data_IF_229401035425
#
_entry.id   IF_229401035425
#
_cell.length_a   1.000
_cell.length_b   1.000
_cell.length_c   1.000
_cell.angle_alpha   90.00
_cell.angle_beta   90.00
_cell.angle_gamma   90.00
#
_symmetry.space_group_name_H-M   'P 1'
#
loop_
_entity.id
_entity.type
_entity.pdbx_description
1 polymer ?
#
# COMPACT_ATOMS: atom_id res chain seq x y z
N UNK A 1 -24.88 18.42 -4.25
CA UNK A 1 -24.90 17.20 -4.12
C UNK A 1 -24.65 16.70 -3.14
N UNK A 2 -25.76 15.71 -1.96
CA UNK A 2 -25.15 15.36 -0.83
C UNK A 2 -24.16 14.60 -0.70
N UNK A 3 -23.04 14.04 -0.55
CA UNK A 3 -21.86 13.23 -0.11
C UNK A 3 -22.94 12.03 0.77
N UNK A 4 -22.94 11.03 0.66
CA UNK A 4 -23.28 9.90 1.27
C UNK A 4 -22.15 9.31 2.08
N UNK A 5 -21.43 9.66 3.02
CA UNK A 5 -20.24 9.43 3.42
C UNK A 5 -20.30 8.55 4.91
N UNK A 6 -19.89 7.65 4.56
CA UNK A 6 -20.11 6.59 6.25
C UNK A 6 -18.59 7.22 7.18
N UNK A 7 -18.96 7.55 8.01
CA UNK A 7 -17.81 8.05 9.37
C UNK A 7 -18.99 7.37 10.65
N UNK A 8 -17.91 6.67 10.82
CA UNK A 8 -18.35 5.58 12.15
C UNK A 8 -17.13 5.51 13.42
N UNK A 9 -17.96 5.50 14.44
CA UNK A 9 -17.12 5.74 15.54
C UNK A 9 -17.62 4.32 16.64
N UNK A 10 -17.47 3.44 16.72
CA UNK A 10 -17.98 2.10 17.49
C UNK A 10 -17.15 1.11 17.49
N UNK A 11 -17.07 0.02 18.14
CA UNK A 11 -16.23 -1.37 18.15
C UNK A 11 -15.51 -1.72 17.30
N UNK A 12 -17.19 -2.32 16.16
CA UNK A 12 -16.99 -2.74 15.25
C UNK A 12 -17.81 -2.21 14.11
N UNK A 13 -17.17 -2.60 12.85
CA UNK A 13 -17.99 -2.19 11.40
C UNK A 13 -17.80 -2.99 10.80
N UNK A 14 -19.02 -3.61 9.55
CA UNK A 14 -19.19 -4.57 8.56
C UNK A 14 -19.58 -3.37 7.37
N UNK A 15 -18.52 -3.44 6.20
CA UNK A 15 -19.10 -2.66 5.35
C UNK A 15 -19.17 -3.82 3.93
N UNK A 16 -19.90 -4.18 3.54
CA UNK A 16 -20.02 -5.09 2.42
C UNK A 16 -20.71 -5.10 1.17
N UNK A 17 -20.86 -4.85 -0.33
CA UNK A 17 -21.04 -5.26 -1.43
C UNK A 17 -21.11 -3.61 -1.76
N UNK A 18 -20.87 -2.66 -1.17
CA UNK A 18 -21.26 -1.27 -1.65
C UNK A 18 -20.61 -1.04 -2.98
N UNK A 19 -21.04 0.33 -3.49
CA UNK A 19 -20.20 0.97 -4.53
C UNK A 19 -20.19 2.50 -4.09
N UNK A 20 -19.30 2.84 -3.47
CA UNK A 20 -18.73 4.44 -3.11
C UNK A 20 -18.11 5.24 -4.30
N UNK A 21 -18.62 6.03 -5.17
CA UNK A 21 -18.39 6.97 -6.22
C UNK A 21 -18.32 8.42 -6.17
N UNK A 22 -17.40 8.87 -6.65
CA UNK A 22 -17.55 10.61 -6.96
C UNK A 22 -16.87 11.19 -5.70
N UNK A 23 -17.47 10.30 -4.53
CA UNK A 23 -17.50 11.04 -3.53
C UNK A 23 -15.87 11.75 -3.03
N UNK A 24 -16.13 12.98 -2.33
CA UNK A 24 -15.12 14.36 -2.13
C UNK A 24 -15.18 14.24 -0.58
N UNK A 25 -13.90 14.57 0.31
CA UNK A 25 -13.77 14.52 1.56
C UNK A 25 -12.22 15.72 1.96
N UNK A 26 -11.97 15.40 3.49
CA UNK A 26 -10.76 16.28 4.07
C UNK A 26 -10.09 14.50 3.91
N UNK A 27 -10.64 13.56 4.64
CA UNK A 27 -10.09 11.86 5.31
C UNK A 27 -11.06 11.18 5.10
N UNK A 28 -10.45 10.20 4.21
CA UNK A 28 -11.97 9.08 3.84
C UNK A 28 -12.82 9.32 3.07
N UNK A 29 -12.96 9.64 1.60
CA UNK A 29 -14.06 10.09 1.14
C UNK A 29 -15.26 9.85 1.08
N UNK A 30 -14.88 7.94 1.10
CA UNK A 30 -16.00 6.84 1.24
C UNK A 30 -16.39 6.69 2.61
N UNK A 31 -15.56 6.37 3.56
CA UNK A 31 -15.11 5.40 4.75
C UNK A 31 -13.66 6.31 5.50
N UNK A 32 -14.08 6.63 7.12
CA UNK A 32 -13.76 7.22 7.94
C UNK A 32 -13.88 6.45 9.24
N UNK A 33 -12.94 5.52 9.46
CA UNK A 33 -13.44 4.99 10.67
C UNK A 33 -11.80 4.98 11.99
N UNK A 34 -12.04 5.09 13.46
CA UNK A 34 -11.44 5.34 14.34
C UNK A 34 -12.44 4.41 15.40
N UNK A 35 -11.79 2.77 14.99
CA UNK A 35 -12.73 2.10 15.24
C UNK A 35 -11.66 0.65 15.65
N UNK A 36 -12.44 -0.62 16.83
CA UNK A 36 -10.84 -1.42 17.11
C UNK A 36 -11.61 -2.50 15.88
N UNK A 37 -12.48 -2.77 15.05
CA UNK A 37 -12.55 -4.28 14.21
C UNK A 37 -13.46 -3.64 12.99
N UNK A 38 -12.80 -4.02 12.07
CA UNK A 38 -13.14 -3.43 10.73
C UNK A 38 -13.07 -4.69 9.87
N UNK A 39 -14.22 -4.74 9.12
CA UNK A 39 -14.18 -5.77 8.15
C UNK A 39 -14.84 -5.16 6.84
N UNK A 40 -14.38 -4.76 5.71
CA UNK A 40 -14.97 -4.20 4.77
C UNK A 40 -14.74 -5.47 3.53
N UNK A 41 -15.56 -5.62 2.54
CA UNK A 41 -15.23 -6.51 1.71
C UNK A 41 -16.18 -6.33 0.63
N UNK A 42 -15.50 -7.05 -0.74
CA UNK A 42 -16.24 -6.73 -1.80
C UNK A 42 -17.05 -5.52 -2.59
N UNK A 43 -16.63 -4.37 -1.75
CA UNK A 43 -17.28 -2.93 -2.32
C UNK A 43 -15.93 -2.11 -3.14
N UNK A 44 -16.71 -1.67 -4.17
CA UNK A 44 -16.28 -0.63 -5.31
C UNK A 44 -16.26 0.59 -5.15
N UNK A 45 -14.52 1.21 -5.05
CA UNK A 45 -14.66 2.80 -4.82
C UNK A 45 -13.76 3.24 -5.92
N UNK A 46 -14.75 4.13 -6.66
CA UNK A 46 -14.53 4.44 -7.86
C UNK A 46 -14.37 6.31 -8.03
N UNK A 47 -13.49 6.84 -8.39
CA UNK A 47 -13.07 8.48 -8.75
C UNK A 47 -13.75 9.00 -6.82
N UNK A 48 -12.75 8.28 -5.98
CA UNK A 48 -13.09 8.93 -4.94
C UNK A 48 -11.70 10.17 -4.60
N UNK A 49 -11.96 11.32 -3.78
CA UNK A 49 -11.28 12.45 -3.94
C UNK A 49 -10.92 12.94 -2.12
N UNK A 50 -9.98 12.60 -1.66
CA UNK A 50 -9.39 13.13 -0.60
C UNK A 50 -8.19 13.98 0.05
N UNK A 51 -7.86 14.53 1.06
CA UNK A 51 -6.41 14.67 1.46
C UNK A 51 -5.52 14.34 2.02
N UNK A 52 -6.51 12.96 2.78
CA UNK A 52 -5.53 12.46 3.78
C UNK A 52 -5.11 11.22 2.92
N UNK A 53 -6.78 10.01 2.45
CA UNK A 53 -6.84 9.23 1.92
C UNK A 53 -7.73 9.13 1.44
N UNK A 54 -7.88 8.98 -0.19
CA UNK A 54 -9.67 9.15 -0.98
C UNK A 54 -10.27 8.36 -0.87
N UNK A 55 -10.41 6.80 -0.55
CA UNK A 55 -11.43 6.35 0.07
C UNK A 55 -11.79 5.77 1.09
N UNK A 56 -10.35 5.33 1.82
CA UNK A 56 -10.43 4.51 3.12
C UNK A 56 -9.67 5.67 3.97
N UNK A 57 -10.09 5.73 5.46
CA UNK A 57 -9.01 5.90 6.50
C UNK A 57 -9.18 5.24 7.43
N UNK A 58 -8.58 4.24 7.96
CA UNK A 58 -8.56 3.30 9.38
C UNK A 58 -7.77 4.35 10.26
N UNK A 59 -7.86 4.62 11.14
CA UNK A 59 -7.32 5.00 12.99
C UNK A 59 -7.58 3.91 13.89
N UNK A 60 -5.58 3.52 14.37
CA UNK A 60 -5.38 2.59 15.17
C UNK A 60 -6.37 1.20 14.93
N UNK A 61 -6.87 0.92 14.12
CA UNK A 61 -7.51 -0.48 14.04
C UNK A 61 -6.99 -1.72 14.87
N UNK A 62 -7.65 -2.32 15.90
CA UNK A 62 -6.97 -3.67 16.88
C UNK A 62 -6.63 -4.50 15.87
N UNK A 63 -7.76 -5.12 15.13
CA UNK A 63 -8.20 -6.15 13.82
C UNK A 63 -8.81 -5.26 12.13
N UNK A 64 -7.70 -5.41 11.47
CA UNK A 64 -8.77 -5.59 10.06
C UNK A 64 -8.34 -6.12 8.91
N UNK A 65 -9.48 -6.58 8.05
CA UNK A 65 -9.37 -7.38 7.30
C UNK A 65 -11.14 -6.83 6.10
N UNK A 66 -9.80 -6.15 5.15
CA UNK A 66 -10.54 -5.70 4.04
C UNK A 66 -9.78 -6.06 2.59
N UNK A 67 -10.76 -6.79 2.37
CA UNK A 67 -10.70 -8.12 1.22
C UNK A 67 -12.01 -7.71 0.09
N UNK A 68 -11.55 -8.29 -1.19
CA UNK A 68 -12.15 -8.53 -2.45
C UNK A 68 -12.36 -6.88 -2.65
N UNK A 69 -12.14 -5.85 -2.73
CA UNK A 69 -12.75 -4.35 -2.99
C UNK A 69 -11.81 -4.21 -4.28
N UNK A 70 -12.29 -3.21 -5.07
CA UNK A 70 -11.47 -2.57 -6.32
C UNK A 70 -11.51 -0.89 -5.83
N UNK A 71 -10.42 -0.62 -5.73
CA UNK A 71 -9.98 0.95 -6.05
C UNK A 71 -9.75 1.22 -7.29
N UNK A 72 -10.11 1.98 -8.10
CA UNK A 72 -10.18 2.53 -9.02
C UNK A 72 -10.36 4.10 -9.13
N UNK A 73 -8.93 4.61 -9.73
CA UNK A 73 -9.13 6.00 -10.00
C UNK A 73 -9.01 7.04 -8.75
N UNK A 74 -8.83 6.15 -7.74
CA UNK A 74 -8.95 7.10 -6.65
C UNK A 74 -7.95 8.32 -6.49
N UNK A 75 -7.68 9.50 -5.70
CA UNK A 75 -6.68 10.25 -5.96
C UNK A 75 -7.05 11.01 -4.24
N UNK A 76 -5.54 10.95 -3.94
CA UNK A 76 -5.22 11.40 -2.84
C UNK A 76 -4.32 13.16 -2.56
N UNK A 77 -4.60 14.11 -1.95
CA UNK A 77 -3.72 15.42 -2.47
C UNK A 77 -2.47 15.30 -1.52
N UNK A 78 -2.33 14.18 -0.67
CA UNK A 78 -1.05 13.90 0.55
C UNK A 78 -0.45 13.15 0.86
N UNK A 79 -1.29 11.72 1.34
CA UNK A 79 -0.87 10.79 1.98
C UNK A 79 -1.43 9.43 1.08
N UNK A 80 -2.36 9.12 0.79
CA UNK A 80 -2.67 7.49 0.58
C UNK A 80 -3.66 7.64 -0.73
N UNK A 81 -3.63 7.04 -2.05
CA UNK A 81 -4.26 7.44 -3.03
C UNK A 81 -5.72 6.54 -2.75
N UNK A 82 -5.62 5.64 -2.42
CA UNK A 82 -6.70 5.24 -2.31
C UNK A 82 -7.41 4.39 -0.54
N UNK A 83 -6.08 3.76 0.21
CA UNK A 83 -6.25 3.81 1.39
C UNK A 83 -5.10 3.85 2.03
N UNK A 84 -5.14 4.25 3.74
CA UNK A 84 -4.67 4.89 4.59
C UNK A 84 -5.23 3.50 5.96
N UNK A 85 -4.10 3.42 6.56
CA UNK A 85 -4.38 2.29 7.19
C UNK A 85 -3.31 3.00 8.74
N UNK A 86 -3.65 3.79 9.72
CA UNK A 86 -2.80 4.21 10.40
C UNK A 86 -2.75 3.41 11.84
N UNK A 87 -2.03 2.68 13.03
CA UNK A 87 -1.62 2.32 14.16
C UNK A 87 -1.20 3.65 14.88
N UNK A 88 -1.39 3.96 16.05
CA UNK A 88 -1.19 4.77 16.60
C UNK A 88 0.27 3.94 17.98
N UNK A 89 -0.81 2.53 17.97
CA UNK A 89 -0.01 1.82 19.15
C UNK A 89 0.92 0.43 18.20
N UNK A 90 2.30 0.36 19.11
CA UNK A 90 2.88 -0.44 18.45
C UNK A 90 2.37 -1.75 19.18
N UNK A 91 1.20 -2.16 18.62
CA UNK A 91 0.78 -3.69 19.11
C UNK A 91 0.98 -4.48 17.82
N UNK A 92 0.35 -5.74 18.00
CA UNK A 92 0.74 -6.82 17.27
C UNK A 92 -0.86 -6.76 16.57
N UNK A 93 -1.01 -5.64 16.00
CA UNK A 93 -2.38 -5.66 15.11
C UNK A 93 -2.13 -6.04 13.89
N UNK A 94 -3.31 -7.33 13.73
CA UNK A 94 -3.25 -7.94 12.31
C UNK A 94 -4.56 -7.33 11.57
N UNK A 95 -3.57 -6.87 10.61
CA UNK A 95 -4.48 -6.73 9.28
C UNK A 95 -4.00 -6.81 8.41
N UNK A 96 -5.50 -7.63 7.34
CA UNK A 96 -5.46 -8.15 6.49
C UNK A 96 -6.29 -7.45 5.02
N UNK A 97 -4.80 -7.20 4.59
CA UNK A 97 -5.95 -6.88 2.75
C UNK A 97 -5.57 -7.87 1.66
N UNK A 98 -6.32 -8.67 1.64
CA UNK A 98 -6.44 -10.13 0.67
C UNK A 98 -6.98 -9.13 -0.74
N UNK A 99 -6.84 -10.04 -1.79
CA UNK A 99 -7.47 -10.06 -2.81
C UNK A 99 -7.99 -8.69 -3.23
N UNK A 100 -7.17 -7.93 -2.98
CA UNK A 100 -7.72 -6.32 -3.32
C UNK A 100 -7.03 -6.04 -4.57
N UNK A 101 -7.70 -5.12 -5.83
CA UNK A 101 -7.46 -4.50 -6.78
C UNK A 101 -7.17 -3.31 -6.72
N UNK A 102 -6.00 -2.27 -7.16
CA UNK A 102 -5.84 -0.98 -7.09
C UNK A 102 -5.21 -0.78 -8.61
N UNK A 103 -6.34 0.18 -8.84
CA UNK A 103 -5.80 0.49 -10.49
C UNK A 103 -5.89 1.64 -10.30
N UNK A 104 -4.99 2.85 -11.33
CA UNK A 104 -4.58 4.01 -11.64
C UNK A 104 -5.45 4.99 -10.32
N UNK A 105 -4.74 4.55 -9.27
CA UNK A 105 -4.97 5.39 -8.08
C UNK A 105 -3.84 6.34 -7.92
N UNK A 106 -3.77 7.77 -7.80
CA UNK A 106 -2.35 8.41 -7.04
C UNK A 106 -2.77 9.62 -6.32
N UNK A 107 -1.56 9.85 -5.62
CA UNK A 107 -1.27 10.57 -4.31
C UNK A 107 0.04 11.11 -4.30
N UNK A 108 0.06 12.21 -3.73
CA UNK A 108 1.66 12.50 -3.19
C UNK A 108 2.20 11.59 -2.82
N UNK A 109 1.93 11.37 -1.48
CA UNK A 109 3.19 10.25 -1.12
C UNK A 109 2.88 8.94 -1.82
N UNK A 110 1.75 8.52 -1.40
CA UNK A 110 1.59 6.95 -1.82
C UNK A 110 0.46 6.49 -2.80
N UNK A 111 0.59 5.84 -4.06
CA UNK A 111 -0.60 6.10 -4.85
C UNK A 111 -1.58 5.22 -4.50
N UNK A 112 -1.93 3.85 -3.81
CA UNK A 112 -2.76 2.67 -3.35
C UNK A 112 -2.96 2.69 -2.14
N UNK A 113 -1.94 2.11 -1.38
CA UNK A 113 -2.04 1.69 -0.02
C UNK A 113 -1.11 1.84 0.93
N UNK A 114 -1.39 2.77 2.32
CA UNK A 114 -0.10 3.14 2.91
C UNK A 114 -0.25 2.23 4.54
N UNK A 115 0.37 1.84 5.15
CA UNK A 115 -0.07 1.10 6.28
C UNK A 115 1.51 1.60 7.44
N UNK A 116 0.93 2.36 8.44
CA UNK A 116 1.82 2.79 9.12
C UNK A 116 1.58 1.67 10.86
N UNK A 117 2.71 1.61 11.06
CA UNK A 117 2.98 0.27 11.98
C UNK A 117 2.14 -0.99 11.89
N UNK A 118 1.94 -1.39 12.78
CA UNK A 118 1.45 -3.03 13.10
C UNK A 118 1.65 -4.45 12.53
N UNK A 119 1.23 -5.04 12.11
CA UNK A 119 1.90 -6.59 11.03
C UNK A 119 0.75 -6.85 10.34
N UNK A 120 0.92 -5.99 9.28
CA UNK A 120 -0.23 -6.94 7.72
C UNK A 120 0.11 -7.60 7.30
N UNK A 121 -0.59 -8.14 6.71
CA UNK A 121 -0.81 -9.01 5.84
C UNK A 121 -1.10 -8.76 4.48
N UNK A 122 -0.25 -8.80 3.44
CA UNK A 122 -1.10 -8.11 2.03
C UNK A 122 -1.16 -9.23 1.28
N UNK A 123 -1.54 -9.81 0.35
CA UNK A 123 -2.05 -10.91 -0.29
C UNK A 123 -2.39 -11.06 -1.17
N UNK A 124 -2.63 -11.64 -2.39
CA UNK A 124 -3.06 -12.33 -3.48
C UNK A 124 -3.71 -10.54 -4.03
N UNK A 125 -3.03 -9.74 -3.84
CA UNK A 125 -3.82 -8.00 -4.61
C UNK A 125 -2.83 -7.50 -5.40
N UNK A 126 -3.72 -7.04 -6.62
CA UNK A 126 -3.08 -6.40 -7.94
C UNK A 126 -2.83 -4.70 -7.88
N UNK A 127 -1.98 -4.09 -8.08
CA UNK A 127 -1.74 -2.98 -8.41
C UNK A 127 -1.44 -2.19 -9.33
N UNK A 128 -2.26 -1.80 -10.59
CA UNK A 128 -2.14 -1.33 -11.95
C UNK A 128 -2.01 -0.26 -11.87
N UNK A 129 -1.01 0.68 -12.70
CA UNK A 129 -0.66 2.21 -13.03
C UNK A 129 -0.86 2.75 -12.28
N UNK A 130 -0.88 2.79 -10.92
CA UNK A 130 -0.95 3.81 -9.65
C UNK A 130 0.71 4.82 -10.09
N UNK A 131 0.16 6.04 -9.74
CA UNK A 131 1.08 6.70 -9.41
C UNK A 131 1.20 7.90 -8.56
N UNK A 132 2.06 7.72 -8.15
CA UNK A 132 3.19 8.70 -6.87
C UNK A 132 3.24 9.99 -7.94
N UNK A 133 3.06 10.84 -7.16
CA UNK A 133 3.73 12.35 -7.70
C UNK A 133 4.41 12.77 -7.23
N UNK A 134 5.32 12.74 -5.74
CA UNK A 134 6.22 13.13 -5.01
C UNK A 134 7.24 11.99 -4.43
N UNK A 135 6.39 11.35 -4.11
CA UNK A 135 8.12 10.31 -3.57
C UNK A 135 7.78 8.71 -4.19
N UNK A 136 6.66 8.02 -3.05
CA UNK A 136 6.26 6.99 -3.23
C UNK A 136 5.22 6.16 -4.37
N UNK A 137 5.93 5.33 -4.90
CA UNK A 137 4.70 4.40 -5.67
C UNK A 137 3.44 3.92 -5.04
N UNK A 138 2.87 2.17 -5.34
CA UNK A 138 1.96 1.84 -4.68
C UNK A 138 1.72 1.09 -3.62
N UNK A 139 2.55 0.79 -2.73
CA UNK A 139 2.25 0.03 -1.64
C UNK A 139 3.47 0.64 -0.79
N UNK A 140 3.14 1.29 0.91
CA UNK A 140 4.09 1.46 1.57
C UNK A 140 3.22 0.86 2.56
N UNK A 141 4.40 0.34 3.45
CA UNK A 141 4.40 -0.63 5.10
C UNK A 141 5.73 -0.02 5.78
N UNK A 142 5.03 0.39 6.78
CA UNK A 142 6.32 0.75 8.04
C UNK A 142 6.29 0.16 9.27
N UNK A 143 5.99 -1.38 9.06
CA UNK A 143 6.40 -2.16 10.78
C UNK A 143 7.69 -2.43 11.07
N UNK A 144 7.61 -2.01 12.36
CA UNK A 144 8.70 -2.41 13.15
C UNK A 144 9.04 -3.46 13.55
N UNK A 145 9.95 -3.80 14.07
CA UNK A 145 10.07 -5.24 15.06
C UNK A 145 9.97 -4.75 16.75
N UNK A 146 8.92 -5.99 16.99
CA UNK A 146 9.08 -7.29 16.49
C UNK A 146 8.51 -8.05 15.29
N UNK A 147 7.26 -7.09 14.94
CA UNK A 147 6.32 -7.21 14.11
C UNK A 147 7.06 -7.43 12.57
N UNK A 148 6.56 -7.92 11.04
CA UNK A 148 7.09 -7.86 10.07
C UNK A 148 6.11 -7.76 9.09
N UNK A 149 6.13 -6.69 8.00
CA UNK A 149 5.06 -6.61 6.82
C UNK A 149 5.55 -7.62 5.93
N UNK A 150 4.22 -8.36 5.88
CA UNK A 150 4.28 -10.08 4.85
C UNK A 150 3.24 -9.74 4.19
N UNK A 151 4.20 -9.43 2.29
CA UNK A 151 3.40 -9.26 1.09
C UNK A 151 3.78 -10.71 0.20
N UNK A 152 2.43 -11.17 0.00
CA UNK A 152 2.62 -12.32 -0.59
C UNK A 152 1.94 -12.45 -2.12
N UNK A 153 2.04 -13.21 -2.85
CA UNK A 153 1.51 -13.53 -4.21
C UNK A 153 0.38 -12.30 -4.84
N UNK A 154 1.61 -11.22 -4.97
CA UNK A 154 1.19 -10.28 -5.00
C UNK A 154 1.49 -9.58 -6.66
N UNK A 155 0.89 -8.99 -7.24
CA UNK A 155 1.11 -8.15 -8.71
C UNK A 155 1.37 -6.83 -8.76
N UNK A 156 2.76 -6.25 -9.25
CA UNK A 156 2.64 -4.82 -9.18
C UNK A 156 3.11 -4.02 -10.94
N UNK A 157 1.90 -3.86 -11.49
CA UNK A 157 2.19 -4.11 -12.71
C UNK A 157 2.15 -1.98 -13.37
N UNK A 158 3.54 -1.57 -14.31
CA UNK A 158 3.39 -0.63 -14.49
C UNK A 158 3.33 0.89 -13.34
N UNK A 159 3.59 0.41 -12.55
CA UNK A 159 3.34 1.22 -11.22
C UNK A 159 4.58 2.50 -11.33
N UNK A 160 4.67 3.88 -10.83
CA UNK A 160 5.23 4.75 -11.21
C UNK A 160 5.51 5.73 -9.70
N UNK A 161 6.79 5.98 -9.26
CA UNK A 161 6.70 7.14 -8.52
C UNK A 161 8.20 7.94 -9.09
N UNK A 162 8.29 9.30 -8.85
CA UNK A 162 9.25 10.12 -9.20
C UNK A 162 10.97 10.18 -8.35
N UNK A 163 10.69 9.42 -7.01
CA UNK A 163 11.90 9.61 -5.72
C UNK A 163 11.87 7.59 -5.40
N UNK A 164 11.16 7.53 -5.14
CA UNK A 164 11.41 6.23 -4.38
C UNK A 164 10.60 5.03 -4.57
N UNK A 165 10.80 3.78 -4.61
CA UNK A 165 9.97 2.76 -4.63
C UNK A 165 8.79 2.67 -5.55
N UNK A 166 8.80 2.24 -7.04
CA UNK A 166 7.68 2.48 -7.44
C UNK A 166 6.61 1.51 -7.29
N UNK A 167 6.82 0.45 -7.63
CA UNK A 167 5.95 -0.96 -6.71
C UNK A 167 5.64 -0.86 -5.04
N UNK A 168 7.03 -0.88 -4.64
CA UNK A 168 6.80 -1.02 -2.95
C UNK A 168 7.66 -0.55 -2.22
N UNK A 169 7.41 0.25 -0.91
CA UNK A 169 8.52 0.11 -0.29
C UNK A 169 8.57 0.39 0.88
N UNK A 170 9.52 -0.37 1.84
CA UNK A 170 9.40 -0.26 3.15
C UNK A 170 9.86 1.12 3.88
N UNK A 171 9.59 1.28 5.00
CA UNK A 171 9.69 3.09 4.99
C UNK A 171 9.03 2.96 6.67
N UNK A 172 10.23 3.36 7.14
CA UNK A 172 10.49 4.06 8.92
C UNK A 172 11.99 3.16 8.86
N UNK A 173 12.11 3.95 10.50
CA UNK A 173 13.47 3.38 11.48
C UNK A 173 13.24 1.86 12.00
N UNK A 174 14.05 1.28 11.37
CA UNK A 174 13.94 -0.24 12.23
C UNK A 174 12.69 -1.13 11.49
N UNK A 175 12.27 -0.68 10.24
CA UNK A 175 10.69 -1.27 9.73
C UNK A 175 11.53 -2.55 9.17
N UNK A 176 10.41 -3.36 9.29
CA UNK A 176 10.68 -4.82 8.51
C UNK A 176 9.63 -5.14 7.76
N UNK A 177 9.91 -5.77 6.47
CA UNK A 177 8.81 -6.10 5.90
C UNK A 177 9.63 -7.85 4.79
N UNK A 178 8.78 -8.37 4.46
CA UNK A 178 9.03 -9.78 3.81
C UNK A 178 8.24 -10.00 2.63
N UNK A 179 8.85 -10.23 1.30
CA UNK A 179 8.28 -10.14 0.73
C UNK A 179 8.51 -11.35 -0.64
N UNK A 180 6.97 -12.49 -0.40
CA UNK A 180 7.21 -13.29 -0.87
C UNK A 180 6.19 -13.84 -2.63
N UNK A 181 6.63 -14.24 -3.59
CA UNK A 181 6.29 -14.87 -4.50
C UNK A 181 5.48 -14.13 -5.35
N UNK A 182 6.16 -12.74 -5.76
CA UNK A 182 5.11 -11.30 -6.15
C UNK A 182 5.78 -11.00 -7.51
N UNK A 183 5.24 -10.35 -8.17
CA UNK A 183 5.57 -9.92 -9.48
C UNK A 183 5.62 -8.43 -9.36
N UNK A 184 6.69 -8.18 -10.28
CA UNK A 184 6.78 -6.93 -10.59
C UNK A 184 7.23 -6.47 -12.06
N UNK A 185 6.33 -5.89 -12.65
CA UNK A 185 6.57 -5.71 -14.22
C UNK A 185 6.26 -4.38 -14.16
N UNK A 186 7.61 -3.80 -15.37
CA UNK A 186 7.65 -2.63 -15.88
C UNK A 186 7.37 -1.01 -15.05
N UNK A 187 7.55 -1.25 -13.32
CA UNK A 187 7.52 -0.52 -12.78
C UNK A 187 8.59 0.88 -13.06
N UNK A 188 8.27 2.21 -12.91
CA UNK A 188 9.16 2.94 -12.96
C UNK A 188 9.39 3.92 -12.13
N UNK A 189 10.91 4.29 -12.14
CA UNK A 189 11.31 5.76 -10.95
C UNK A 189 11.83 6.87 -12.23
N UNK A 190 11.65 7.92 -11.81
CA UNK A 190 11.65 9.19 -12.68
C UNK A 190 11.37 8.95 -13.84
N UNK A 191 12.20 8.83 -15.08
CA UNK A 191 12.00 8.84 -16.27
C UNK A 191 12.95 7.60 -16.45
N UNK A 192 13.22 6.57 -15.49
CA UNK A 192 14.00 5.57 -15.97
C UNK A 192 13.16 4.15 -15.33
N UNK A 193 12.72 2.95 -16.27
CA UNK A 193 12.95 1.59 -15.79
C UNK A 193 13.47 1.22 -14.54
N UNK A 194 12.96 1.02 -13.96
CA UNK A 194 13.90 0.20 -12.15
C UNK A 194 12.95 0.82 -11.14
N UNK A 195 13.81 0.88 -9.60
CA UNK A 195 12.79 1.08 -8.56
C UNK A 195 12.20 0.80 -8.30
N UNK A 196 11.35 -0.77 -8.69
CA UNK A 196 10.46 -1.37 -7.99
C UNK A 196 10.14 -1.01 -6.65
N UNK A 197 11.59 -1.85 -5.89
CA UNK A 197 11.12 -1.90 -4.66
C UNK A 197 12.10 -0.70 -3.81
N UNK A 198 11.88 0.00 -3.06
CA UNK A 198 12.90 0.42 -2.13
C UNK A 198 13.02 0.87 -0.84
N UNK A 199 14.40 0.71 -0.35
CA UNK A 199 14.94 0.96 0.81
C UNK A 199 15.41 1.93 1.59
N UNK A 200 14.94 2.74 2.43
CA UNK A 200 15.81 4.52 2.44
C UNK A 200 16.01 4.20 4.16
N UNK A 201 15.50 3.85 4.90
CA UNK A 201 15.79 4.38 6.78
C UNK A 201 16.62 3.36 7.45
N UNK A 202 17.51 4.03 8.38
CA UNK A 202 18.31 3.19 8.91
C UNK A 202 17.89 2.10 9.62
N UNK A 203 18.23 1.08 9.69
CA UNK A 203 17.87 -0.79 10.87
C UNK A 203 16.89 -1.17 9.54
N UNK A 204 16.56 -0.94 8.56
CA UNK A 204 15.39 -1.33 7.83
C UNK A 204 15.70 -2.84 7.62
N UNK A 205 14.77 -4.17 7.57
CA UNK A 205 15.09 -5.38 7.33
C UNK A 205 14.16 -5.69 5.95
N UNK A 206 14.56 -6.38 4.76
CA UNK A 206 13.61 -6.67 4.11
C UNK A 206 14.02 -7.74 3.50
N UNK A 207 13.10 -9.20 3.37
CA UNK A 207 13.64 -10.29 2.87
C UNK A 207 12.36 -10.61 1.66
N UNK A 208 13.51 -11.09 0.69
CA UNK A 208 13.00 -11.68 -1.03
C UNK A 208 12.92 -12.66 -1.10
N UNK A 209 11.74 -13.49 -1.63
CA UNK A 209 11.57 -14.86 -1.74
C UNK A 209 10.87 -15.16 -2.66
N UNK A 210 11.26 -15.74 -4.10
CA UNK A 210 10.53 -15.79 -5.06
C UNK A 210 9.76 -15.24 -5.84
N UNK A 211 10.58 -13.99 -5.96
CA UNK A 211 9.71 -12.68 -6.49
C UNK A 211 10.16 -12.98 -8.09
N UNK A 212 9.49 -12.39 -9.10
CA UNK A 212 9.57 -12.37 -9.74
C UNK A 212 9.81 -11.07 -11.12
N UNK A 213 10.80 -10.50 -11.43
CA UNK A 213 10.97 -8.91 -11.93
C UNK A 213 10.96 -9.35 -13.53
N UNK A 214 10.24 -8.02 -14.10
CA UNK A 214 9.86 -7.91 -15.60
C UNK A 214 10.02 -6.76 -15.93
N UNK A 215 10.76 -6.87 -17.18
CA UNK A 215 10.60 -5.42 -17.82
C UNK A 215 11.38 -3.95 -17.25
N UNK A 216 12.45 -4.65 -16.46
CA UNK A 216 12.96 -3.97 -15.65
C UNK A 216 14.85 -3.48 -15.85
N UNK A 217 15.03 -1.97 -15.45
CA UNK A 217 16.61 -2.24 -15.61
C UNK A 217 17.13 -2.27 -14.39
N UNK A 218 18.66 -2.92 -14.38
CA UNK A 218 19.51 -3.31 -12.92
C UNK A 218 19.58 -2.52 -11.58
N UNK A 219 19.20 -1.34 -11.78
CA UNK A 219 18.54 -0.37 -10.99
C UNK A 219 17.06 -1.04 -10.13
N UNK A 220 17.27 -2.44 -9.50
CA UNK A 220 15.56 -2.64 -8.81
C UNK A 220 15.42 -2.47 -7.61
N UNK A 221 16.12 -2.23 -6.78
CA UNK A 221 16.42 -2.58 -5.59
C UNK A 221 17.46 -1.44 -5.22
N UNK A 222 16.63 0.09 -4.56
CA UNK A 222 17.26 0.96 -4.07
C UNK A 222 17.54 0.56 -2.73
N UNK A 223 19.03 1.28 -2.50
CA UNK A 223 19.30 1.36 -1.15
C UNK A 223 19.60 2.30 -0.71
N UNK A 224 19.53 3.21 0.14
CA UNK A 224 19.97 4.47 0.40
C UNK A 224 21.00 4.67 1.75
N UNK A 225 21.32 3.64 3.02
CA UNK A 225 21.84 3.27 4.15
C UNK A 225 22.58 1.93 4.54
N UNK A 226 24.00 2.44 4.98
CA UNK A 226 24.73 1.70 5.51
C UNK A 226 23.98 0.34 6.60
N UNK A 227 23.17 0.84 7.31
CA UNK A 227 22.66 -0.23 8.37
C UNK A 227 21.65 -1.25 8.16
N UNK A 228 21.02 -1.22 6.99
CA UNK A 228 19.99 -1.59 6.49
C UNK A 228 20.48 -3.43 5.83
N UNK A 229 19.81 -4.28 6.23
CA UNK A 229 19.33 -5.71 5.63
C UNK A 229 18.73 -5.71 4.49
N UNK A 230 19.13 -6.60 3.42
CA UNK A 230 18.64 -6.81 2.57
C UNK A 230 19.06 -9.17 2.33
N UNK A 231 17.72 -9.76 2.26
CA UNK A 231 17.67 -10.70 2.04
C UNK A 231 17.14 -11.34 0.66
N UNK A 232 18.29 -11.74 -0.02
CA UNK A 232 17.10 -11.98 -1.79
C UNK A 232 17.24 -13.70 -1.98
N UNK A 233 16.84 -14.55 -2.18
CA UNK A 233 16.41 -15.64 -2.48
C UNK A 233 15.41 -16.12 -3.58
N UNK A 234 15.83 -16.76 -4.50
CA UNK A 234 15.48 -17.43 -5.51
C UNK A 234 14.46 -16.82 -6.45
N UNK A 235 14.76 -15.55 -6.48
CA UNK A 235 13.90 -14.07 -7.32
C UNK A 235 14.77 -14.20 -8.73
N UNK A 236 13.62 -14.14 -10.02
CA UNK A 236 14.02 -13.95 -11.40
C UNK A 236 14.11 -12.53 -11.37
N UNK A 237 15.05 -12.26 -12.57
CA UNK A 237 15.00 -10.64 -13.20
C UNK A 237 14.97 -11.18 -14.77
N UNK A 238 14.51 -10.21 -15.20
CA UNK A 238 14.00 -10.55 -16.92
C UNK A 238 14.94 -9.17 -17.37
N UNK A 239 15.06 -8.83 -18.62
CA UNK A 239 15.03 -7.93 -19.19
C UNK A 239 14.07 -7.74 -20.61
N UNK A 240 13.58 -8.63 -20.73
CA UNK A 240 13.20 -8.70 -22.34
C UNK A 240 11.64 -8.13 -22.58
#
# INVERSE_FOLDING_TARGET
>A
MESNRLVYIDINATIVGNTFQNLISFKGAAIYLDIAYVHISDNYFVNNSASIASSIYLISPLESNITSNVFSKCQSKVLAGALLCESSTISNNSYHFLLNNFTKCESASVSALDIWDGNPIIGCSCFFNNSGNYKFGSLRTSSKKPNTASVMNCIFDFNKSPMLGAAYSVYWFSSTAEIQNSTFIGSTLGNKHGGSICSTNNGVSLKLFDCNFQYTEIEEIQFKKMSSSVEISECKFSST
#
